data_IF_754633636796
#
_entry.id   IF_754633636796
#
_cell.length_a   1.000
_cell.length_b   1.000
_cell.length_c   1.000
_cell.angle_alpha   90.00
_cell.angle_beta   90.00
_cell.angle_gamma   90.00
#
_symmetry.space_group_name_H-M   'P 1'
#
loop_
_entity.id
_entity.type
_entity.pdbx_description
1 polymer ?
#
# COMPACT_ATOMS: atom_id res chain seq x y z
N UNK A 1 17.23 16.34 22.23
CA UNK A 1 15.88 15.76 22.61
C UNK A 1 15.38 15.76 21.33
N UNK A 2 14.23 14.43 20.95
CA UNK A 2 13.77 14.44 19.34
C UNK A 2 12.68 15.67 19.40
N UNK A 3 12.40 16.78 18.74
CA UNK A 3 11.16 17.59 18.89
C UNK A 3 9.96 16.63 18.14
N UNK A 4 9.11 16.79 18.59
CA UNK A 4 8.04 15.65 17.90
C UNK A 4 7.06 17.22 17.37
N UNK A 5 6.94 17.14 16.14
CA UNK A 5 6.24 17.53 15.20
C UNK A 5 5.22 17.46 14.95
N UNK A 6 4.34 18.55 15.30
CA UNK A 6 2.96 18.38 15.46
C UNK A 6 2.24 19.06 14.01
N UNK A 7 1.14 18.28 13.50
CA UNK A 7 0.38 18.94 12.23
C UNK A 7 -1.31 17.83 12.04
N UNK A 8 -2.16 18.98 11.88
CA UNK A 8 -3.55 18.87 11.60
C UNK A 8 -3.56 17.80 10.38
N UNK A 9 -3.85 17.34 10.24
CA UNK A 9 -4.50 16.27 8.69
C UNK A 9 -5.61 15.37 8.98
N UNK A 10 -6.41 14.62 7.70
CA UNK A 10 -7.39 14.15 7.51
C UNK A 10 -6.81 12.69 7.78
N UNK A 11 -7.73 11.86 8.31
CA UNK A 11 -7.61 10.54 8.40
C UNK A 11 -6.66 9.78 7.17
N UNK A 12 -7.40 10.12 5.81
CA UNK A 12 -6.54 9.11 5.12
C UNK A 12 -5.13 10.00 4.78
N UNK A 13 -4.89 10.83 4.59
CA UNK A 13 -3.26 11.04 4.88
C UNK A 13 -2.43 10.68 6.33
N UNK A 14 -3.06 11.03 7.27
CA UNK A 14 -2.47 10.16 8.25
C UNK A 14 -2.53 8.79 8.23
N UNK A 15 -3.16 7.92 7.92
CA UNK A 15 -3.12 6.68 7.52
C UNK A 15 -1.98 6.46 6.30
N UNK A 16 -2.27 7.44 4.89
CA UNK A 16 -1.19 7.55 3.90
C UNK A 16 0.05 7.42 4.64
N UNK A 17 0.82 7.93 5.78
CA UNK A 17 1.67 8.70 5.98
C UNK A 17 1.83 7.64 7.10
N UNK A 18 1.10 6.88 7.92
CA UNK A 18 2.29 5.62 8.55
C UNK A 18 2.58 4.25 7.88
N UNK A 19 1.29 3.95 6.83
CA UNK A 19 1.73 2.92 6.00
C UNK A 19 2.81 3.30 4.99
N UNK A 20 3.03 4.55 4.28
CA UNK A 20 4.55 4.67 3.80
C UNK A 20 5.86 4.65 4.72
N UNK A 21 5.73 4.72 5.35
CA UNK A 21 6.87 4.38 6.38
C UNK A 21 7.16 2.48 6.49
N UNK A 22 6.22 1.71 5.99
CA UNK A 22 6.33 0.12 6.06
C UNK A 22 5.85 -0.75 4.98
N UNK A 23 6.01 0.56 3.89
CA UNK A 23 5.94 0.23 2.60
C UNK A 23 6.85 0.39 1.12
N UNK A 24 7.21 -0.79 0.97
CA UNK A 24 8.53 -0.74 -0.17
C UNK A 24 7.69 -0.50 -1.78
N UNK A 25 6.44 -1.10 -1.92
CA UNK A 25 5.88 -1.19 -3.19
C UNK A 25 4.71 -0.38 -2.65
N UNK A 26 3.93 0.21 -4.01
CA UNK A 26 3.05 0.15 -3.57
C UNK A 26 2.12 -0.12 -4.94
N UNK A 27 1.03 -0.98 -4.83
CA UNK A 27 0.30 -1.38 -6.15
C UNK A 27 -1.15 -0.92 -6.11
N UNK A 28 -1.71 0.15 -6.70
CA UNK A 28 -3.26 0.62 -6.56
C UNK A 28 -3.78 0.69 -7.56
N UNK A 29 -5.25 0.70 -7.01
CA UNK A 29 -6.19 1.45 -8.35
C UNK A 29 -7.16 2.12 -7.38
N UNK A 30 -6.77 3.59 -7.89
CA UNK A 30 -7.71 5.06 -6.77
C UNK A 30 -9.10 4.20 -6.93
N UNK A 31 -9.72 4.21 -5.88
CA UNK A 31 -11.07 4.37 -5.30
C UNK A 31 -11.32 4.95 -4.51
N UNK A 32 -12.38 6.23 -4.34
CA UNK A 32 -13.39 6.71 -3.24
C UNK A 32 -14.01 5.47 -2.11
N UNK A 33 -13.72 5.72 -0.67
CA UNK A 33 -12.87 7.11 -0.65
C UNK A 33 -11.77 6.82 -0.64
N UNK A 34 -11.00 5.89 -0.37
CA UNK A 34 -9.29 5.53 -0.35
C UNK A 34 -8.50 6.31 -1.32
N UNK A 35 -8.81 6.77 -2.54
CA UNK A 35 -8.47 7.40 -3.53
C UNK A 35 -6.92 8.20 -3.19
N UNK A 36 -7.33 9.46 -2.21
CA UNK A 36 -6.50 10.65 -1.33
C UNK A 36 -5.28 9.30 -1.13
N UNK A 37 -5.54 8.23 0.08
CA UNK A 37 -4.26 7.45 0.18
C UNK A 37 -3.06 7.14 -0.59
N UNK A 38 -3.91 6.85 -2.14
CA UNK A 38 -3.03 6.52 -3.34
C UNK A 38 -2.67 7.65 -3.54
N UNK A 39 -3.18 8.82 -3.50
CA UNK A 39 -2.53 9.96 -4.66
C UNK A 39 -1.65 10.90 -3.44
N UNK A 40 -1.91 10.90 -2.25
CA UNK A 40 -0.74 11.52 -1.29
C UNK A 40 0.68 10.68 -1.57
N UNK A 41 0.47 9.03 -1.63
CA UNK A 41 1.54 7.98 -1.17
C UNK A 41 2.61 8.06 -2.72
N UNK A 42 1.58 8.26 -4.05
CA UNK A 42 2.31 8.97 -5.25
C UNK A 42 3.10 10.05 -5.39
N UNK A 43 2.07 11.11 -4.89
CA UNK A 43 2.63 12.70 -4.63
C UNK A 43 3.95 12.72 -3.82
N UNK A 44 4.13 11.99 -2.11
CA UNK A 44 5.04 11.89 -2.19
C UNK A 44 6.34 11.26 -2.53
N UNK A 45 6.08 9.71 -3.33
CA UNK A 45 6.82 8.83 -3.89
C UNK A 45 7.66 9.82 -5.34
N UNK A 46 6.65 10.29 -6.13
CA UNK A 46 7.68 11.33 -6.91
C UNK A 46 8.34 12.54 -6.70
N UNK A 47 7.53 12.93 -5.24
CA UNK A 47 7.99 14.81 -5.04
C UNK A 47 9.56 14.32 -4.27
N UNK A 48 9.75 12.92 -4.10
CA UNK A 48 10.95 12.42 -2.69
C UNK A 48 10.57 13.65 -1.44
N UNK A 49 9.15 14.35 -0.81
CA UNK A 49 8.82 14.98 -0.01
C UNK A 49 7.87 14.35 0.35
N UNK A 50 8.13 14.30 2.20
CA UNK A 50 6.49 14.12 3.20
C UNK A 50 6.24 14.97 3.46
N UNK A 51 4.68 14.75 4.08
CA UNK A 51 4.11 15.91 4.42
C UNK A 51 4.97 17.19 5.52
N UNK A 52 5.82 16.70 6.08
CA UNK A 52 7.03 17.90 6.79
C UNK A 52 7.82 18.09 5.79
N UNK A 53 7.66 17.92 4.35
CA UNK A 53 8.67 18.42 3.78
C UNK A 53 10.34 17.76 3.50
N UNK A 54 10.32 16.62 4.43
CA UNK A 54 11.50 15.95 4.44
C UNK A 54 11.64 14.97 3.51
N UNK A 55 12.67 14.34 2.93
CA UNK A 55 12.81 13.06 2.42
C UNK A 55 11.48 12.13 2.54
N UNK A 56 10.82 11.84 1.49
CA UNK A 56 9.77 10.47 1.82
C UNK A 56 10.67 9.05 1.42
N UNK A 57 11.32 9.21 2.46
CA UNK A 57 11.61 7.63 2.40
C UNK A 57 11.19 7.08 3.88
N UNK A 58 10.88 5.30 3.50
CA UNK A 58 10.58 4.18 4.46
C UNK A 58 11.12 4.07 5.01
N UNK A 59 11.03 3.34 6.42
CA UNK A 59 11.84 2.53 7.38
C UNK A 59 13.85 1.76 6.65
N UNK A 60 13.17 1.65 5.80
CA UNK A 60 14.13 0.87 5.41
C UNK A 60 15.21 1.83 3.86
N UNK A 61 15.32 3.02 4.22
CA UNK A 61 16.18 4.33 3.55
C UNK A 61 15.51 4.29 2.13
N UNK A 62 14.56 3.57 1.60
CA UNK A 62 14.25 3.61 0.04
C UNK A 62 12.71 4.58 -0.27
N UNK A 63 12.63 5.27 -0.95
CA UNK A 63 11.64 6.02 -1.79
C UNK A 63 10.43 4.52 -1.63
N UNK A 64 8.70 4.56 -1.97
CA UNK A 64 8.13 3.37 -1.83
C UNK A 64 8.08 3.75 -3.75
N UNK A 65 8.17 2.36 -4.18
CA UNK A 65 7.75 2.52 -5.86
C UNK A 65 6.13 2.08 -5.66
N UNK A 66 5.28 3.35 -6.32
CA UNK A 66 4.01 3.67 -6.74
C UNK A 66 3.82 2.46 -7.91
N UNK A 67 3.01 1.55 -8.23
CA UNK A 67 2.12 1.32 -9.41
C UNK A 67 0.92 1.18 -9.77
N UNK A 68 0.56 2.28 -10.46
CA UNK A 68 -0.96 1.69 -11.01
C UNK A 68 -1.50 0.94 -11.74
N UNK A 69 -2.63 0.22 -11.64
CA UNK A 69 -3.40 -0.94 -11.97
C UNK A 69 -4.13 -0.60 -12.78
N UNK A 70 -4.75 -1.70 -13.38
CA UNK A 70 -6.07 -1.10 -14.58
C UNK A 70 -7.25 -1.58 -13.83
N UNK A 71 -6.96 -2.18 -12.61
CA UNK A 71 -8.27 -2.59 -11.44
C UNK A 71 -7.56 -3.25 -10.45
N UNK A 72 -8.82 -3.27 -9.43
CA UNK A 72 -8.15 -3.95 -8.08
C UNK A 72 -7.81 -5.59 -8.17
N UNK A 73 -8.71 -6.09 -9.21
CA UNK A 73 -7.79 -7.34 -9.29
C UNK A 73 -6.14 -6.88 -10.11
N UNK A 74 -6.17 -6.42 -10.93
CA UNK A 74 -4.54 -5.95 -11.01
C UNK A 74 -3.78 -5.81 -10.12
N UNK A 75 -4.28 -4.90 -9.21
CA UNK A 75 -3.41 -4.71 -8.06
C UNK A 75 -3.48 -5.57 -6.53
N UNK A 76 -4.42 -6.52 -7.01
CA UNK A 76 -4.07 -7.56 -6.22
C UNK A 76 -3.17 -8.44 -6.33
N UNK A 77 -3.34 -8.71 -7.68
CA UNK A 77 -2.40 -9.59 -7.96
C UNK A 77 -0.58 -9.16 -8.49
N UNK A 78 -0.39 -7.80 -8.58
CA UNK A 78 0.85 -7.10 -8.76
C UNK A 78 1.35 -7.28 -6.84
N UNK A 79 0.01 -6.96 -5.69
CA UNK A 79 0.85 -7.32 -4.55
C UNK A 79 1.03 -8.52 -4.14
N UNK A 80 0.63 -9.70 -4.72
CA UNK A 80 0.54 -10.82 -4.68
C UNK A 80 2.03 -11.23 -5.01
N UNK A 81 2.18 -10.87 -6.31
CA UNK A 81 3.97 -10.84 -6.99
C UNK A 81 5.08 -10.28 -6.02
N UNK A 82 4.36 -8.93 -5.81
CA UNK A 82 5.92 -8.07 -5.09
C UNK A 82 5.66 -8.85 -3.63
N UNK A 83 4.71 -9.19 -2.74
CA UNK A 83 4.87 -9.96 -1.68
C UNK A 83 5.61 -11.46 -1.53
N UNK A 84 5.53 -12.13 -2.61
CA UNK A 84 6.36 -13.09 -3.65
C UNK A 84 7.73 -13.23 -3.38
N UNK A 85 8.19 -11.59 -4.02
CA UNK A 85 9.47 -11.67 -4.21
C UNK A 85 10.20 -10.66 -3.11
N UNK A 86 9.40 -11.04 -1.98
CA UNK A 86 9.70 -10.25 -0.38
C UNK A 86 9.63 -8.92 0.33
N UNK A 87 8.98 -8.27 -1.02
CA UNK A 87 9.00 -6.67 -1.09
C UNK A 87 7.81 -6.42 0.53
N UNK A 88 7.69 -5.55 1.22
CA UNK A 88 6.64 -5.10 1.49
C UNK A 88 5.31 -4.60 1.20
N UNK A 89 4.51 -4.33 0.44
CA UNK A 89 3.30 -3.93 -0.15
C UNK A 89 2.33 -3.70 0.37
N UNK A 90 1.92 -2.54 -0.12
CA UNK A 90 0.46 -2.19 0.64
C UNK A 90 -0.36 -1.73 -0.86
N UNK A 91 -1.76 -1.75 -0.76
CA UNK A 91 -2.83 -0.95 -1.57
C UNK A 91 -3.72 -0.47 -0.73
N UNK A 92 -4.07 0.57 -1.16
CA UNK A 92 -5.82 1.55 -0.75
C UNK A 92 -6.66 0.87 -1.49
N UNK A 93 -7.55 0.53 -1.22
CA UNK A 93 -9.07 0.33 -1.79
C UNK A 93 -10.18 0.62 -0.48
N UNK A 94 -11.44 0.37 -1.23
CA UNK A 94 -12.49 0.44 -0.77
C UNK A 94 -13.45 -0.73 -0.47
N UNK A 95 -14.60 -1.07 -0.13
CA UNK A 95 -15.38 -2.46 0.41
C UNK A 95 -15.66 -3.00 -1.51
N UNK A 96 -15.62 -2.61 -1.78
CA UNK A 96 -16.31 -3.16 -3.31
C UNK A 96 -15.19 -3.66 -4.07
N UNK A 97 -13.51 -2.47 -3.88
CA UNK A 97 -12.77 -3.17 -4.80
C UNK A 97 -12.03 -4.39 -3.29
N UNK A 98 -12.12 -3.89 -2.37
CA UNK A 98 -11.80 -5.62 -1.51
C UNK A 98 -12.21 -6.59 -2.53
N UNK A 99 -14.17 -6.96 -2.90
CA UNK A 99 -14.36 -7.80 -2.99
C UNK A 99 -13.69 -8.62 -4.05
N UNK A 100 -14.29 -7.10 -4.85
CA UNK A 100 -12.77 -8.05 -6.38
C UNK A 100 -11.76 -8.29 -6.39
N UNK A 101 -10.58 -7.90 -5.08
CA UNK A 101 -9.61 -8.65 -4.66
C UNK A 101 -9.52 -10.36 -4.25
N UNK A 102 -10.66 -10.25 -4.38
CA UNK A 102 -11.03 -11.96 -3.20
C UNK A 102 -11.07 -13.17 -4.34
N UNK A 103 -10.66 -13.17 -5.53
CA UNK A 103 -10.33 -14.95 -6.78
C UNK A 103 -9.03 -14.24 -6.58
N UNK A 104 -8.26 -13.68 -6.45
CA UNK A 104 -6.57 -13.41 -6.31
C UNK A 104 -6.74 -14.08 -5.02
N UNK A 105 -7.09 -13.96 -3.69
CA UNK A 105 -7.24 -14.11 -2.48
C UNK A 105 -6.86 -15.59 -2.45
N UNK A 106 -8.15 -16.18 -3.11
CA UNK A 106 -8.25 -17.63 -3.33
C UNK A 106 -7.06 -18.52 -3.72
N UNK A 107 -7.02 -18.17 -5.05
CA UNK A 107 -5.96 -18.55 -5.94
C UNK A 107 -4.76 -18.85 -5.05
N UNK A 108 -4.42 -18.13 -4.22
CA UNK A 108 -3.28 -18.06 -3.18
C UNK A 108 -3.04 -18.95 -2.04
N UNK A 109 -4.12 -19.58 -2.08
CA UNK A 109 -4.72 -20.76 -0.57
C UNK A 109 -4.67 -22.05 -1.66
N UNK A 110 -5.17 -21.83 -2.80
CA UNK A 110 -4.75 -23.29 -4.00
C UNK A 110 -3.06 -23.35 -3.96
N UNK A 111 -1.97 -22.22 -4.23
CA UNK A 111 -0.99 -22.48 -4.57
C UNK A 111 -0.16 -22.81 -3.27
N UNK A 112 -0.58 -22.27 -1.97
CA UNK A 112 0.56 -22.12 -0.77
C UNK A 112 0.11 -24.32 -0.23
N UNK A 113 -0.70 -24.40 -0.79
CA UNK A 113 -0.92 -25.75 -0.37
C UNK A 113 0.08 -26.48 -1.38
N UNK A 114 0.65 -25.86 -2.42
CA UNK A 114 1.73 -26.59 -3.25
C UNK A 114 3.08 -26.27 -3.15
N UNK A 115 3.17 -25.41 -2.57
CA UNK A 115 4.65 -24.63 -2.20
C UNK A 115 4.74 -24.37 -0.52
N UNK A 116 4.80 -25.52 0.21
CA UNK A 116 5.22 -25.28 1.96
C UNK A 116 5.85 -24.64 2.60
N UNK A 117 6.31 -22.92 1.95
CA UNK A 117 7.72 -22.21 2.39
C UNK A 117 6.92 -20.56 1.47
N UNK A 118 5.90 -20.11 2.33
CA UNK A 118 6.54 -18.59 2.36
C UNK A 118 5.24 -17.63 3.10
N UNK A 119 5.17 -17.49 4.38
CA UNK A 119 4.28 -16.34 4.98
C UNK A 119 4.30 -14.95 4.10
N UNK A 120 4.04 -15.09 3.22
CA UNK A 120 4.16 -13.54 2.36
C UNK A 120 2.62 -12.42 3.27
N UNK A 121 3.37 -11.52 4.07
CA UNK A 121 2.42 -10.64 4.98
C UNK A 121 1.96 -9.45 3.86
N UNK A 122 0.63 -9.63 3.68
CA UNK A 122 -0.26 -8.74 3.34
C UNK A 122 -0.64 -7.51 3.73
N UNK A 123 -0.46 -6.23 3.83
CA UNK A 123 -1.43 -5.23 4.45
C UNK A 123 -1.92 -4.93 3.57
N UNK A 124 -3.36 -4.96 3.60
CA UNK A 124 -4.61 -3.99 3.15
C UNK A 124 -4.84 -2.76 3.41
N UNK A 125 -4.59 -1.48 3.53
CA UNK A 125 -5.50 -0.58 4.28
C UNK A 125 -6.96 -0.38 3.52
N UNK A 126 -7.72 -0.42 4.30
CA UNK A 126 -9.09 0.26 3.28
C UNK A 126 -9.83 0.43 4.80
N UNK A 127 -10.45 1.65 4.02
CA UNK A 127 -11.76 2.25 4.83
C UNK A 127 -12.98 1.29 4.83
N UNK A 128 -13.36 0.79 6.04
CA UNK A 128 -14.82 0.57 6.48
C UNK A 128 -15.58 1.35 6.13
N UNK A 129 -16.76 1.75 5.21
CA UNK A 129 -17.88 2.27 5.15
C UNK A 129 -19.05 1.95 6.43
#
# INVERSE_FOLDING_TARGET
>A
MIERQKISMDGNTAAAHVSYAFTEVAAIYPITPSSNMAEVTDTWSASNKNIFGEPAKNVFGTNVKVVEMQSEAGAAGAVHGSLAAGALTTTYTASQGLLLMIPIKTLKKRLLRWSGRNRSRMKVVGRAV
#
